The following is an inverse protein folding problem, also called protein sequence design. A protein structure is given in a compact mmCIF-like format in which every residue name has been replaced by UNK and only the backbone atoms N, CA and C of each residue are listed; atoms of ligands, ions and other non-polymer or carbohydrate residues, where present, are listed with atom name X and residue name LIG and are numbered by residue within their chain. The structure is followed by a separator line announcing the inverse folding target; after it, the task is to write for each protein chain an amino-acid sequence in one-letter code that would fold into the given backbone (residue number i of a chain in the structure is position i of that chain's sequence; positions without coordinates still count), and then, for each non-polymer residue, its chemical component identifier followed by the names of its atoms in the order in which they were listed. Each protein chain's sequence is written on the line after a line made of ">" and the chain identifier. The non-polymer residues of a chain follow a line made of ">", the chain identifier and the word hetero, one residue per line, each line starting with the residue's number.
data_IF_804607624386
#
_entry.id   IF_804607624386
#
_cell.length_a   1.000
_cell.length_b   1.000
_cell.length_c   1.000
_cell.angle_alpha   90.00
_cell.angle_beta   90.00
_cell.angle_gamma   90.00
#
_symmetry.space_group_name_H-M   'P 1'
#
loop_
_entity.id
_entity.type
_entity.pdbx_description
1 polymer ?
2 water ?
#
# COMPACT_ATOMS: atom_id res chain seq x y z
N UNK A 17 22.71 -25.63 11.89
CA UNK A 17 21.35 -25.72 11.34
C UNK A 17 20.43 -24.61 11.85
N UNK A 18 20.04 -23.72 10.96
CA UNK A 18 19.15 -22.62 11.30
C UNK A 18 17.69 -23.08 11.28
N UNK A 19 16.95 -22.68 12.31
CA UNK A 19 15.53 -23.02 12.34
C UNK A 19 14.76 -22.28 11.26
N UNK A 20 13.76 -22.95 10.70
CA UNK A 20 13.05 -22.47 9.52
C UNK A 20 11.61 -22.11 9.86
N UNK A 21 11.13 -21.05 9.22
CA UNK A 21 9.74 -20.61 9.37
C UNK A 21 9.21 -20.11 8.04
N UNK A 22 7.90 -20.24 7.85
CA UNK A 22 7.21 -19.73 6.68
C UNK A 22 6.05 -18.85 7.13
N UNK A 23 5.78 -17.80 6.37
CA UNK A 23 4.87 -16.74 6.79
C UNK A 23 4.00 -16.33 5.62
N UNK A 24 2.74 -15.99 5.93
CA UNK A 24 1.81 -15.44 4.96
C UNK A 24 1.01 -14.33 5.63
N UNK A 25 0.88 -13.19 4.95
CA UNK A 25 0.26 -12.01 5.54
C UNK A 25 -0.92 -11.54 4.69
N UNK A 26 -1.97 -11.08 5.36
CA UNK A 26 -3.13 -10.48 4.72
C UNK A 26 -3.20 -9.00 5.10
N UNK A 27 -3.48 -8.16 4.11
CA UNK A 27 -3.53 -6.73 4.30
C UNK A 27 -4.95 -6.22 4.16
N UNK A 28 -5.19 -5.03 4.72
CA UNK A 28 -6.43 -4.29 4.51
C UNK A 28 -6.06 -2.91 4.01
N UNK A 29 -7.07 -2.22 3.47
CA UNK A 29 -6.84 -0.90 2.92
C UNK A 29 -7.22 0.22 3.87
N UNK A 30 -6.23 0.80 4.54
CA UNK A 30 -6.43 1.96 5.39
C UNK A 30 -6.04 3.23 4.65
N UNK A 31 -6.55 4.36 5.14
CA UNK A 31 -6.30 5.63 4.52
C UNK A 31 -7.56 6.22 3.91
N UNK A 32 -7.41 7.31 3.14
CA UNK A 32 -8.60 7.97 2.59
C UNK A 32 -9.36 7.11 1.58
N UNK A 33 -8.64 6.39 0.72
CA UNK A 33 -9.26 5.53 -0.29
C UNK A 33 -8.77 4.09 -0.16
N UNK A 34 -8.40 3.69 1.05
CA UNK A 34 -7.82 2.36 1.24
C UNK A 34 -6.51 2.15 0.53
N UNK A 35 -5.78 3.23 0.24
CA UNK A 35 -4.56 3.12 -0.55
C UNK A 35 -3.44 2.47 0.24
N UNK A 36 -3.42 2.63 1.56
CA UNK A 36 -2.34 2.13 2.39
C UNK A 36 -2.69 0.70 2.82
N UNK A 37 -1.79 -0.24 2.51
CA UNK A 37 -1.97 -1.63 2.89
C UNK A 37 -1.47 -1.81 4.33
N UNK A 38 -2.38 -2.11 5.24
CA UNK A 38 -2.07 -2.33 6.64
C UNK A 38 -2.22 -3.80 6.99
N UNK A 39 -1.32 -4.30 7.82
CA UNK A 39 -1.35 -5.71 8.21
C UNK A 39 -2.61 -6.01 9.01
N UNK A 40 -3.28 -7.11 8.68
CA UNK A 40 -4.56 -7.45 9.28
C UNK A 40 -4.56 -8.84 9.89
N UNK A 41 -3.78 -9.75 9.33
CA UNK A 41 -3.71 -11.10 9.85
C UNK A 41 -2.38 -11.71 9.44
N UNK A 42 -1.84 -12.58 10.28
CA UNK A 42 -0.55 -13.22 10.01
C UNK A 42 -0.58 -14.66 10.51
N UNK A 43 0.26 -15.50 9.87
CA UNK A 43 0.40 -16.89 10.26
C UNK A 43 1.83 -17.33 9.95
N UNK A 44 2.44 -18.04 10.89
CA UNK A 44 3.82 -18.51 10.76
C UNK A 44 3.88 -19.99 11.13
N UNK A 45 4.68 -20.75 10.40
CA UNK A 45 4.77 -22.20 10.59
C UNK A 45 6.24 -22.62 10.64
N UNK A 46 6.46 -23.85 11.09
CA UNK A 46 7.79 -24.45 11.15
C UNK A 46 8.26 -25.03 9.83
N UNK A 47 9.31 -25.82 9.88
CA UNK A 47 9.69 -26.71 8.79
C UNK A 47 8.72 -27.87 8.66
N UNK A 48 7.99 -28.19 9.73
CA UNK A 48 6.99 -29.25 9.72
C UNK A 48 5.57 -28.72 9.62
N UNK A 49 5.41 -27.40 9.47
CA UNK A 49 4.08 -26.84 9.28
C UNK A 49 3.27 -26.68 10.54
N UNK A 50 3.91 -26.77 11.71
CA UNK A 50 3.20 -26.50 12.95
C UNK A 50 3.03 -25.01 13.14
N UNK A 51 2.02 -24.63 13.91
CA UNK A 51 1.62 -23.24 14.05
C UNK A 51 2.48 -22.58 15.11
N UNK A 52 3.18 -21.51 14.73
CA UNK A 52 3.83 -20.61 15.68
C UNK A 52 3.04 -19.34 15.92
N UNK A 53 2.17 -18.97 15.00
CA UNK A 53 1.43 -17.72 15.11
C UNK A 53 0.23 -17.78 14.17
N UNK A 54 -0.89 -17.23 14.63
CA UNK A 54 -2.08 -17.04 13.81
C UNK A 54 -3.06 -16.18 14.57
N UNK A 55 -3.15 -14.90 14.20
CA UNK A 55 -4.02 -13.97 14.91
C UNK A 55 -4.46 -12.86 13.97
N UNK A 56 -5.68 -12.39 14.17
CA UNK A 56 -6.17 -11.21 13.49
C UNK A 56 -5.56 -9.96 14.10
N UNK A 57 -5.03 -9.09 13.26
CA UNK A 57 -4.29 -7.91 13.71
C UNK A 57 -5.12 -6.67 13.42
N UNK A 58 -5.38 -5.89 14.47
CA UNK A 58 -6.14 -4.65 14.39
C UNK A 58 -5.20 -3.50 13.99
N UNK A 59 -5.28 -3.05 12.74
CA UNK A 59 -4.38 -1.97 12.31
C UNK A 59 -4.65 -0.70 13.10
N UNK A 60 -3.65 0.17 13.25
CA UNK A 60 -3.86 1.38 14.04
C UNK A 60 -4.81 2.38 13.36
N UNK A 61 -4.77 2.48 12.04
CA UNK A 61 -5.67 3.35 11.33
C UNK A 61 -7.04 2.69 11.16
N UNK A 62 -8.03 3.50 10.81
CA UNK A 62 -9.35 2.96 10.51
C UNK A 62 -9.30 2.19 9.20
N UNK A 63 -9.93 1.01 9.20
CA UNK A 63 -9.92 0.14 8.03
C UNK A 63 -10.97 0.64 7.05
N UNK A 64 -10.51 1.18 5.92
CA UNK A 64 -11.42 1.70 4.91
C UNK A 64 -11.73 0.64 3.85
N UNK A 65 -10.77 -0.23 3.53
CA UNK A 65 -10.97 -1.32 2.58
C UNK A 65 -10.50 -2.61 3.22
N UNK A 66 -11.42 -3.57 3.38
CA UNK A 66 -11.04 -4.88 3.91
C UNK A 66 -10.43 -5.78 2.86
N UNK A 67 -10.68 -5.52 1.57
CA UNK A 67 -10.15 -6.31 0.48
C UNK A 67 -10.47 -7.79 0.68
N UNK A 68 -11.70 -8.07 1.09
CA UNK A 68 -12.12 -9.44 1.39
C UNK A 68 -11.89 -10.38 0.22
N UNK A 69 -12.04 -9.87 -1.01
CA UNK A 69 -11.71 -10.66 -2.19
C UNK A 69 -10.28 -11.15 -2.16
N UNK A 70 -9.39 -10.40 -1.48
CA UNK A 70 -7.99 -10.77 -1.37
C UNK A 70 -7.54 -11.07 0.04
N UNK A 71 -8.28 -10.59 1.04
CA UNK A 71 -7.91 -10.81 2.43
C UNK A 71 -8.67 -11.96 3.07
N UNK A 72 -9.90 -12.21 2.63
CA UNK A 72 -10.78 -13.07 3.40
C UNK A 72 -11.17 -12.47 4.73
N UNK A 73 -10.90 -11.20 4.93
CA UNK A 73 -11.08 -10.52 6.21
C UNK A 73 -12.26 -9.57 6.09
N UNK A 74 -13.14 -9.60 7.10
CA UNK A 74 -14.24 -8.65 7.24
C UNK A 74 -14.13 -7.99 8.61
N UNK A 75 -15.19 -7.29 9.01
CA UNK A 75 -15.15 -6.58 10.30
C UNK A 75 -15.19 -7.56 11.47
N UNK A 76 -16.00 -8.62 11.35
CA UNK A 76 -16.17 -9.58 12.43
C UNK A 76 -14.85 -10.15 12.93
N UNK A 77 -13.82 -10.15 12.08
CA UNK A 77 -12.50 -10.64 12.50
C UNK A 77 -11.74 -9.59 13.31
N UNK A 78 -11.94 -8.31 13.00
CA UNK A 78 -11.28 -7.25 13.75
C UNK A 78 -11.81 -7.16 15.18
N UNK A 79 -12.97 -7.75 15.46
CA UNK A 79 -13.39 -7.95 16.84
C UNK A 79 -12.49 -9.00 17.48
N UNK A 80 -11.98 -8.69 18.67
CA UNK A 80 -10.99 -9.53 19.36
C UNK A 80 -9.77 -9.76 18.47
N UNK A 81 -9.19 -8.66 18.02
CA UNK A 81 -8.01 -8.67 17.16
C UNK A 81 -6.82 -8.12 17.92
N UNK A 82 -5.71 -8.85 17.88
CA UNK A 82 -4.49 -8.41 18.54
C UNK A 82 -3.98 -7.13 17.88
N UNK A 83 -3.86 -6.03 18.62
CA UNK A 83 -3.43 -4.77 18.00
C UNK A 83 -2.08 -4.92 17.30
N UNK A 84 -1.85 -4.05 16.32
CA UNK A 84 -0.63 -4.13 15.52
C UNK A 84 0.61 -3.91 16.38
N UNK A 85 0.51 -3.06 17.41
CA UNK A 85 1.64 -2.82 18.30
C UNK A 85 2.10 -4.12 18.95
N UNK A 86 1.16 -4.87 19.53
CA UNK A 86 1.49 -6.11 20.20
C UNK A 86 1.98 -7.16 19.20
N UNK A 87 1.16 -7.42 18.17
CA UNK A 87 1.45 -8.49 17.22
C UNK A 87 2.84 -8.36 16.63
N UNK A 88 3.21 -7.15 16.22
CA UNK A 88 4.55 -6.92 15.68
C UNK A 88 5.63 -7.41 16.64
N UNK A 89 5.53 -7.01 17.92
CA UNK A 89 6.45 -7.51 18.92
C UNK A 89 6.42 -9.02 19.03
N UNK A 90 5.23 -9.60 19.08
CA UNK A 90 5.11 -11.06 19.08
C UNK A 90 5.77 -11.66 17.84
N UNK A 91 5.30 -11.24 16.66
CA UNK A 91 5.73 -11.85 15.40
C UNK A 91 7.26 -11.87 15.29
N UNK A 92 7.89 -10.70 15.50
CA UNK A 92 9.34 -10.60 15.31
C UNK A 92 10.10 -11.63 16.12
N UNK A 93 9.72 -11.81 17.39
CA UNK A 93 10.42 -12.74 18.27
C UNK A 93 10.58 -14.11 17.65
N UNK A 94 9.61 -14.55 16.84
CA UNK A 94 9.79 -15.81 16.10
C UNK A 94 10.87 -15.65 15.02
N UNK A 95 10.74 -14.62 14.18
CA UNK A 95 11.55 -14.52 12.98
C UNK A 95 13.03 -14.35 13.28
N UNK A 96 13.37 -13.77 14.43
CA UNK A 96 14.76 -13.43 14.74
C UNK A 96 15.68 -14.62 14.55
N UNK A 97 16.66 -14.46 13.66
CA UNK A 97 17.63 -15.49 13.43
C UNK A 97 17.12 -16.75 12.76
N UNK A 98 15.90 -16.74 12.25
CA UNK A 98 15.35 -17.89 11.55
C UNK A 98 15.29 -17.62 10.06
N UNK A 99 15.46 -18.70 9.28
CA UNK A 99 15.31 -18.63 7.83
C UNK A 99 13.82 -18.56 7.52
N UNK A 100 13.39 -17.45 6.94
CA UNK A 100 11.97 -17.17 6.77
C UNK A 100 11.60 -17.43 5.32
N UNK A 101 10.52 -18.18 5.11
CA UNK A 101 10.00 -18.48 3.78
C UNK A 101 8.72 -17.68 3.59
N UNK A 102 8.59 -17.03 2.43
CA UNK A 102 7.42 -16.22 2.17
C UNK A 102 7.30 -15.88 0.70
N UNK A 103 6.06 -15.79 0.23
CA UNK A 103 5.77 -15.44 -1.15
C UNK A 103 5.69 -13.93 -1.28
N UNK A 104 6.62 -13.35 -2.04
CA UNK A 104 6.74 -11.89 -2.20
C UNK A 104 6.75 -11.22 -0.82
N UNK A 105 7.70 -11.65 0.00
CA UNK A 105 7.68 -11.26 1.40
C UNK A 105 8.23 -9.85 1.61
N UNK A 106 9.14 -9.40 0.75
CA UNK A 106 9.63 -8.03 0.84
C UNK A 106 8.49 -7.03 0.75
N UNK A 107 7.42 -7.38 0.03
CA UNK A 107 6.24 -6.53 0.00
C UNK A 107 5.59 -6.43 1.37
N UNK A 108 5.69 -7.47 2.18
CA UNK A 108 5.12 -7.45 3.51
C UNK A 108 6.06 -6.90 4.56
N UNK A 109 7.37 -6.92 4.30
CA UNK A 109 8.34 -6.38 5.24
C UNK A 109 7.98 -4.96 5.66
N UNK A 110 7.58 -4.14 4.69
CA UNK A 110 7.26 -2.75 4.99
C UNK A 110 6.02 -2.63 5.86
N UNK A 111 5.04 -3.53 5.68
CA UNK A 111 3.87 -3.52 6.53
C UNK A 111 4.13 -4.13 7.90
N UNK A 112 5.17 -4.95 8.03
CA UNK A 112 5.66 -5.35 9.34
C UNK A 112 6.69 -4.36 9.89
N UNK A 113 7.18 -3.45 9.06
CA UNK A 113 8.24 -2.50 9.42
C UNK A 113 9.48 -3.19 9.97
N UNK A 114 9.63 -4.48 9.65
CA UNK A 114 10.85 -5.23 9.91
C UNK A 114 11.34 -5.74 8.56
N UNK A 115 12.56 -5.35 8.20
CA UNK A 115 13.17 -5.74 6.94
C UNK A 115 14.27 -6.76 7.25
N UNK A 116 13.82 -7.96 7.57
CA UNK A 116 14.58 -9.14 7.96
C UNK A 116 15.77 -9.32 7.01
N UNK A 117 16.92 -9.84 7.50
CA UNK A 117 18.09 -10.03 6.65
C UNK A 117 17.80 -10.77 5.36
N UNK A 118 18.64 -10.57 4.35
CA UNK A 118 18.45 -11.20 3.04
C UNK A 118 19.01 -12.61 3.01
N UNK A 119 20.15 -12.84 3.66
CA UNK A 119 20.73 -14.17 3.75
C UNK A 119 19.85 -15.14 4.54
N UNK A 120 18.75 -14.68 5.11
CA UNK A 120 17.77 -15.55 5.76
C UNK A 120 16.40 -15.45 5.09
N UNK A 121 16.31 -14.75 3.97
CA UNK A 121 15.05 -14.51 3.27
C UNK A 121 14.97 -15.44 2.08
N UNK A 122 13.90 -16.24 2.03
CA UNK A 122 13.64 -17.17 0.94
C UNK A 122 12.27 -16.82 0.36
N UNK A 123 12.28 -16.26 -0.85
CA UNK A 123 11.06 -15.77 -1.49
C UNK A 123 10.58 -16.78 -2.52
N UNK A 124 9.47 -17.45 -2.22
CA UNK A 124 8.87 -18.37 -3.19
C UNK A 124 8.34 -17.64 -4.41
N UNK A 125 8.20 -16.32 -4.36
CA UNK A 125 7.85 -15.55 -5.55
C UNK A 125 8.88 -15.70 -6.65
N UNK A 126 10.09 -16.15 -6.31
CA UNK A 126 11.10 -16.51 -7.30
C UNK A 126 11.88 -17.69 -6.75
N UNK A 127 11.65 -18.88 -7.32
CA UNK A 127 12.42 -20.07 -6.99
C UNK A 127 13.38 -20.31 -8.16
N UNK A 128 14.60 -19.78 -8.10
CA UNK A 128 15.51 -19.87 -9.25
C UNK A 128 15.79 -21.30 -9.68
N UNK A 129 15.73 -22.29 -8.77
CA UNK A 129 15.71 -23.68 -9.24
C UNK A 129 14.58 -23.97 -10.22
N UNK A 130 13.41 -23.34 -10.04
CA UNK A 130 12.28 -23.50 -10.95
C UNK A 130 11.87 -24.95 -11.14
N UNK A 142 3.74 -14.65 -10.56
CA UNK A 142 2.89 -15.82 -10.40
C UNK A 142 2.29 -15.87 -9.00
N UNK A 143 0.98 -16.09 -8.93
CA UNK A 143 0.31 -16.18 -7.64
C UNK A 143 0.71 -17.47 -6.92
N UNK A 144 0.57 -17.43 -5.59
CA UNK A 144 0.83 -18.64 -4.81
C UNK A 144 -0.25 -19.68 -5.04
N UNK A 145 -1.48 -19.25 -5.35
CA UNK A 145 -2.56 -20.20 -5.64
C UNK A 145 -2.19 -21.10 -6.80
N UNK A 146 -1.77 -20.50 -7.91
CA UNK A 146 -1.41 -21.30 -9.08
C UNK A 146 -0.11 -22.06 -8.84
N UNK A 147 0.82 -21.47 -8.12
CA UNK A 147 2.11 -22.15 -7.87
C UNK A 147 1.90 -23.29 -6.90
N UNK A 148 0.93 -23.18 -6.02
CA UNK A 148 0.74 -24.29 -5.08
C UNK A 148 -0.01 -25.42 -5.72
N UNK A 149 -0.69 -25.19 -6.83
CA UNK A 149 -1.31 -26.34 -7.52
C UNK A 149 -0.27 -26.78 -8.54
N UNK A 150 0.25 -25.85 -9.30
CA UNK A 150 1.24 -26.14 -10.35
C UNK A 150 2.43 -26.92 -9.86
N UNK A 151 2.74 -26.91 -8.57
CA UNK A 151 3.90 -27.62 -8.07
C UNK A 151 3.58 -28.65 -6.99
N UNK A 152 2.53 -28.45 -6.18
CA UNK A 152 2.20 -29.36 -5.10
C UNK A 152 0.89 -30.10 -5.29
N UNK A 153 0.13 -29.78 -6.33
CA UNK A 153 -1.25 -30.26 -6.48
C UNK A 153 -2.05 -30.02 -5.21
N UNK A 154 -1.80 -28.88 -4.57
CA UNK A 154 -2.62 -28.41 -3.46
C UNK A 154 -3.37 -27.17 -3.92
N UNK A 155 -4.67 -27.14 -3.68
CA UNK A 155 -5.50 -26.00 -4.05
C UNK A 155 -5.59 -25.10 -2.82
N UNK A 156 -4.82 -24.02 -2.84
CA UNK A 156 -4.86 -23.04 -1.77
C UNK A 156 -6.20 -22.30 -1.83
N UNK A 157 -6.44 -21.41 -0.87
CA UNK A 157 -7.69 -20.65 -0.76
C UNK A 157 -8.84 -21.55 -0.32
N UNK A 158 -8.58 -22.42 0.64
CA UNK A 158 -9.65 -23.26 1.22
C UNK A 158 -9.57 -23.22 2.74
N UNK A 163 -9.43 -19.25 3.19
CA UNK A 163 -9.54 -18.61 4.50
C UNK A 163 -8.64 -19.31 5.52
N UNK A 164 -7.36 -19.40 5.20
CA UNK A 164 -6.40 -20.01 6.11
C UNK A 164 -4.98 -19.60 5.76
N UNK A 165 -4.54 -18.44 6.25
CA UNK A 165 -3.13 -18.06 6.12
C UNK A 165 -2.20 -19.12 6.69
N UNK A 166 -2.72 -19.96 7.59
CA UNK A 166 -1.99 -21.15 8.02
C UNK A 166 -1.68 -22.04 6.82
N UNK A 167 -2.68 -22.23 5.97
CA UNK A 167 -2.55 -23.13 4.81
C UNK A 167 -1.61 -22.53 3.80
N UNK A 168 -1.73 -21.25 3.61
CA UNK A 168 -0.85 -20.56 2.65
C UNK A 168 0.58 -20.51 3.17
N UNK A 169 0.80 -20.51 4.49
CA UNK A 169 2.15 -20.61 5.10
C UNK A 169 2.72 -22.02 4.87
N UNK A 170 2.01 -23.09 5.25
CA UNK A 170 2.46 -24.44 5.02
C UNK A 170 2.74 -24.69 3.55
N UNK A 171 1.93 -24.12 2.67
CA UNK A 171 2.15 -24.24 1.23
C UNK A 171 3.50 -23.65 0.84
N UNK A 172 3.77 -22.40 1.27
CA UNK A 172 5.07 -21.81 1.04
C UNK A 172 6.17 -22.63 1.69
N UNK A 173 5.89 -23.26 2.83
CA UNK A 173 6.89 -24.09 3.49
C UNK A 173 7.16 -25.35 2.67
N UNK A 174 6.11 -26.10 2.34
CA UNK A 174 6.28 -27.29 1.51
C UNK A 174 6.87 -26.94 0.14
N UNK A 175 6.51 -25.77 -0.39
CA UNK A 175 7.12 -25.31 -1.64
C UNK A 175 8.63 -25.14 -1.48
N UNK A 176 9.09 -24.87 -0.26
CA UNK A 176 10.52 -24.74 -0.01
C UNK A 176 11.17 -26.11 0.18
N UNK A 177 10.59 -26.95 1.04
CA UNK A 177 11.10 -28.32 1.22
C UNK A 177 11.11 -29.07 -0.10
N UNK A 178 10.19 -28.74 -1.01
CA UNK A 178 10.20 -29.32 -2.34
C UNK A 178 11.46 -28.96 -3.12
N UNK A 179 12.21 -27.97 -2.64
CA UNK A 179 13.33 -27.46 -3.43
C UNK A 179 14.44 -27.01 -2.47
N UNK A 180 14.32 -27.45 -1.21
CA UNK A 180 15.31 -27.10 -0.19
C UNK A 180 16.72 -27.44 -0.64
N UNK A 181 16.90 -28.65 -1.15
CA UNK A 181 18.23 -29.12 -1.49
C UNK A 181 18.79 -28.33 -2.66
N UNK A 182 17.99 -28.11 -3.69
CA UNK A 182 18.45 -27.32 -4.83
C UNK A 182 18.49 -25.83 -4.54
N UNK A 183 17.74 -25.37 -3.54
CA UNK A 183 17.80 -23.98 -3.07
C UNK A 183 19.19 -23.63 -2.59
N UNK A 184 19.61 -24.27 -1.50
CA UNK A 184 20.73 -23.78 -0.70
C UNK A 184 22.08 -23.95 -1.39
N UNK A 185 22.21 -24.88 -2.31
CA UNK A 185 23.49 -25.05 -2.99
C UNK A 185 23.82 -23.85 -3.85
N UNK A 186 22.92 -23.47 -4.76
CA UNK A 186 23.13 -22.30 -5.59
C UNK A 186 23.27 -21.02 -4.78
N UNK A 187 22.74 -20.99 -3.55
CA UNK A 187 22.91 -19.82 -2.70
C UNK A 187 24.35 -19.67 -2.25
N UNK A 188 25.11 -20.77 -2.18
CA UNK A 188 26.52 -20.71 -1.84
C UNK A 188 27.41 -20.68 -3.07
N UNK A 189 27.02 -21.36 -4.14
CA UNK A 189 27.82 -21.37 -5.37
C UNK A 189 27.87 -20.01 -6.04
N UNK A 190 27.07 -19.05 -5.59
CA UNK A 190 27.16 -17.67 -6.08
C UNK A 190 27.19 -16.69 -4.91
N UNK B 17 6.65 34.69 -3.14
CA UNK B 17 5.26 34.34 -3.43
C UNK B 17 5.15 32.99 -4.13
N UNK B 18 5.16 31.91 -3.35
CA UNK B 18 5.18 30.56 -3.90
C UNK B 18 3.87 30.26 -4.62
N UNK B 19 3.99 29.85 -5.89
CA UNK B 19 2.83 29.36 -6.61
C UNK B 19 2.42 27.99 -6.06
N UNK B 20 1.15 27.64 -6.27
CA UNK B 20 0.57 26.49 -5.58
C UNK B 20 -0.07 25.53 -6.57
N UNK B 21 -0.09 24.25 -6.19
CA UNK B 21 -0.60 23.18 -7.02
C UNK B 21 -1.43 22.24 -6.14
N UNK B 22 -2.21 21.37 -6.78
CA UNK B 22 -3.06 20.42 -6.08
C UNK B 22 -3.05 19.10 -6.83
N UNK B 23 -2.85 18.00 -6.10
CA UNK B 23 -2.70 16.68 -6.71
C UNK B 23 -3.77 15.75 -6.17
N UNK B 24 -4.13 14.76 -6.99
CA UNK B 24 -4.93 13.62 -6.57
C UNK B 24 -4.46 12.40 -7.35
N UNK B 25 -4.26 11.28 -6.65
CA UNK B 25 -3.70 10.09 -7.26
C UNK B 25 -4.63 8.90 -7.03
N UNK B 26 -4.62 7.97 -7.98
CA UNK B 26 -5.36 6.73 -7.88
C UNK B 26 -4.39 5.56 -7.87
N UNK B 27 -4.55 4.66 -6.91
CA UNK B 27 -3.66 3.53 -6.73
C UNK B 27 -4.28 2.26 -7.29
N UNK B 28 -3.43 1.41 -7.86
CA UNK B 28 -3.81 0.04 -8.18
C UNK B 28 -2.96 -0.90 -7.33
N UNK B 29 -3.42 -2.14 -7.20
CA UNK B 29 -2.72 -3.10 -6.39
C UNK B 29 -1.83 -4.03 -7.19
N UNK B 30 -0.51 -3.85 -7.10
CA UNK B 30 0.44 -4.76 -7.71
C UNK B 30 0.99 -5.71 -6.65
N UNK B 31 1.75 -6.70 -7.11
CA UNK B 31 2.21 -7.77 -6.26
C UNK B 31 1.06 -8.69 -5.90
N UNK B 32 1.38 -9.93 -5.55
CA UNK B 32 0.32 -10.90 -5.22
C UNK B 32 -0.60 -10.37 -4.13
N UNK B 33 -1.89 -10.66 -4.29
CA UNK B 33 -2.99 -10.14 -3.47
C UNK B 33 -3.19 -8.64 -3.65
N UNK B 34 -2.52 -8.02 -4.62
CA UNK B 34 -2.65 -6.59 -4.86
C UNK B 34 -2.28 -5.74 -3.66
N UNK B 35 -1.31 -6.17 -2.87
CA UNK B 35 -0.99 -5.52 -1.61
C UNK B 35 0.08 -4.45 -1.74
N UNK B 36 0.46 -4.08 -2.96
CA UNK B 36 1.37 -2.97 -3.21
C UNK B 36 0.61 -1.92 -3.99
N UNK B 37 0.41 -0.76 -3.37
CA UNK B 37 -0.34 0.33 -3.98
C UNK B 37 0.59 1.09 -4.93
N UNK B 38 0.50 0.77 -6.22
CA UNK B 38 1.30 1.43 -7.24
C UNK B 38 0.47 2.51 -7.93
N UNK B 39 1.16 3.54 -8.39
CA UNK B 39 0.48 4.69 -8.98
C UNK B 39 -0.11 4.32 -10.35
N UNK B 40 -1.35 4.75 -10.58
CA UNK B 40 -2.07 4.48 -11.81
C UNK B 40 -2.53 5.73 -12.54
N UNK B 41 -2.99 6.74 -11.82
CA UNK B 41 -3.41 8.00 -12.42
C UNK B 41 -3.08 9.15 -11.49
N UNK B 42 -2.65 10.27 -12.07
CA UNK B 42 -2.31 11.47 -11.31
C UNK B 42 -2.85 12.69 -12.04
N UNK B 43 -3.30 13.68 -11.27
CA UNK B 43 -3.79 14.93 -11.83
C UNK B 43 -3.29 16.09 -10.98
N UNK B 44 -2.75 17.10 -11.64
CA UNK B 44 -2.26 18.32 -10.98
C UNK B 44 -2.95 19.52 -11.60
N UNK B 45 -3.32 20.48 -10.76
CA UNK B 45 -4.04 21.67 -11.21
C UNK B 45 -3.38 22.92 -10.64
N UNK B 46 -3.65 24.04 -11.30
CA UNK B 46 -3.12 25.34 -10.91
C UNK B 46 -3.88 25.86 -9.69
N UNK B 47 -3.36 26.95 -9.11
CA UNK B 47 -4.12 27.69 -8.10
C UNK B 47 -5.49 28.08 -8.61
N UNK B 48 -5.61 28.36 -9.91
CA UNK B 48 -6.93 28.55 -10.51
C UNK B 48 -7.70 27.24 -10.58
N UNK B 49 -7.00 26.13 -10.78
CA UNK B 49 -7.60 24.84 -11.03
C UNK B 49 -7.48 24.30 -12.45
N UNK B 50 -6.58 24.83 -13.27
CA UNK B 50 -6.44 24.40 -14.65
C UNK B 50 -5.45 23.24 -14.74
N UNK B 51 -5.72 22.32 -15.67
CA UNK B 51 -5.05 21.01 -15.65
C UNK B 51 -3.62 21.20 -16.14
N UNK B 52 -2.67 21.08 -15.22
CA UNK B 52 -1.26 21.07 -15.58
C UNK B 52 -0.82 19.66 -15.94
N UNK B 53 -1.52 18.66 -15.45
CA UNK B 53 -1.18 17.27 -15.68
C UNK B 53 -2.40 16.42 -15.35
N UNK B 54 -2.68 15.43 -16.21
CA UNK B 54 -3.76 14.48 -15.96
C UNK B 54 -3.56 13.32 -16.94
N UNK B 55 -2.80 12.32 -16.51
CA UNK B 55 -2.54 11.16 -17.33
C UNK B 55 -2.62 9.92 -16.47
N UNK B 56 -2.86 8.79 -17.14
CA UNK B 56 -2.82 7.48 -16.50
C UNK B 56 -1.40 6.95 -16.56
N UNK B 57 -1.00 6.26 -15.49
CA UNK B 57 0.36 5.78 -15.32
C UNK B 57 0.33 4.26 -15.22
N UNK B 58 1.28 3.61 -15.88
CA UNK B 58 1.40 2.15 -15.83
C UNK B 58 2.45 1.77 -14.80
N UNK B 59 2.08 1.06 -13.74
CA UNK B 59 3.07 0.57 -12.76
C UNK B 59 4.14 -0.27 -13.44
N UNK B 60 5.34 -0.37 -12.86
CA UNK B 60 6.39 -1.19 -13.46
C UNK B 60 6.21 -2.69 -13.21
N UNK B 61 5.10 -3.10 -12.60
CA UNK B 61 4.82 -4.50 -12.33
C UNK B 61 3.39 -4.81 -12.76
N UNK B 62 3.04 -6.09 -12.67
CA UNK B 62 1.72 -6.54 -13.10
C UNK B 62 0.64 -6.05 -12.14
N UNK B 63 -0.48 -5.59 -12.70
CA UNK B 63 -1.60 -5.09 -11.91
C UNK B 63 -2.48 -6.28 -11.55
N UNK B 64 -2.46 -6.66 -10.26
CA UNK B 64 -3.28 -7.78 -9.81
C UNK B 64 -4.69 -7.32 -9.47
N UNK B 65 -4.82 -6.13 -8.91
CA UNK B 65 -6.12 -5.55 -8.56
C UNK B 65 -6.19 -4.13 -9.10
N UNK B 66 -7.22 -3.85 -9.89
CA UNK B 66 -7.40 -2.50 -10.41
C UNK B 66 -8.06 -1.56 -9.42
N UNK B 67 -8.67 -2.11 -8.36
CA UNK B 67 -9.31 -1.31 -7.30
C UNK B 67 -10.30 -0.32 -7.89
N UNK B 68 -11.15 -0.81 -8.80
CA UNK B 68 -12.10 0.04 -9.51
C UNK B 68 -13.22 0.56 -8.60
N UNK B 69 -13.18 0.27 -7.30
CA UNK B 69 -14.18 0.84 -6.40
C UNK B 69 -13.85 2.29 -6.07
N UNK B 70 -12.66 2.54 -5.50
CA UNK B 70 -12.24 3.90 -5.22
C UNK B 70 -11.65 4.56 -6.46
N UNK B 71 -10.78 3.84 -7.16
CA UNK B 71 -10.27 4.32 -8.43
C UNK B 71 -11.30 4.08 -9.52
N UNK B 72 -11.21 4.87 -10.59
CA UNK B 72 -11.97 4.56 -11.77
C UNK B 72 -11.28 3.60 -12.70
N UNK B 73 -10.13 3.06 -12.29
CA UNK B 73 -9.20 2.40 -13.20
C UNK B 73 -9.70 1.02 -13.60
N UNK B 74 -9.67 0.74 -14.90
CA UNK B 74 -9.82 -0.61 -15.42
C UNK B 74 -8.69 -0.84 -16.43
N UNK B 75 -8.71 -1.98 -17.13
CA UNK B 75 -7.64 -2.28 -18.07
C UNK B 75 -7.63 -1.30 -19.24
N UNK B 76 -8.79 -0.76 -19.61
CA UNK B 76 -8.88 0.09 -20.79
C UNK B 76 -8.08 1.38 -20.62
N UNK B 77 -7.87 1.83 -19.39
CA UNK B 77 -7.13 3.06 -19.15
C UNK B 77 -5.62 2.84 -19.15
N UNK B 78 -5.16 1.61 -18.91
CA UNK B 78 -3.74 1.31 -18.93
C UNK B 78 -3.18 1.17 -20.34
N UNK B 79 -4.04 1.15 -21.37
CA UNK B 79 -3.55 1.10 -22.75
C UNK B 79 -2.80 2.39 -23.08
N UNK B 80 -3.51 3.51 -23.04
CA UNK B 80 -2.88 4.84 -23.15
C UNK B 80 -2.41 5.24 -21.75
N UNK B 81 -1.16 4.91 -21.44
CA UNK B 81 -0.64 5.14 -20.10
C UNK B 81 0.84 5.47 -20.18
N UNK B 82 1.24 6.56 -19.52
CA UNK B 82 2.65 6.90 -19.41
C UNK B 82 3.35 5.87 -18.53
N UNK B 83 4.60 5.55 -18.84
CA UNK B 83 5.37 4.69 -17.93
C UNK B 83 5.67 5.41 -16.63
N UNK B 84 5.78 4.64 -15.54
CA UNK B 84 6.01 5.23 -14.23
C UNK B 84 7.27 6.07 -14.23
N UNK B 85 8.39 5.50 -14.71
CA UNK B 85 9.65 6.23 -14.74
C UNK B 85 9.51 7.55 -15.49
N UNK B 86 8.80 7.54 -16.61
CA UNK B 86 8.63 8.76 -17.41
C UNK B 86 7.84 9.80 -16.63
N UNK B 87 6.64 9.43 -16.25
CA UNK B 87 5.76 10.37 -15.51
C UNK B 87 6.35 10.63 -14.15
N UNK B 88 7.26 9.78 -13.68
CA UNK B 88 7.84 10.02 -12.33
C UNK B 88 8.54 11.36 -12.37
N UNK B 89 9.31 11.64 -13.40
CA UNK B 89 9.96 12.94 -13.43
C UNK B 89 9.00 13.99 -13.92
N UNK B 90 8.19 13.67 -14.92
CA UNK B 90 7.20 14.61 -15.45
C UNK B 90 6.40 15.26 -14.33
N UNK B 91 6.27 14.58 -13.19
CA UNK B 91 5.49 15.09 -12.08
C UNK B 91 6.33 15.99 -11.17
N UNK B 92 7.53 15.54 -10.79
CA UNK B 92 8.37 16.32 -9.89
C UNK B 92 8.73 17.67 -10.48
N UNK B 93 8.83 17.75 -11.81
CA UNK B 93 9.05 19.05 -12.44
C UNK B 93 7.98 20.05 -12.05
N UNK B 94 6.72 19.58 -12.00
CA UNK B 94 5.62 20.48 -11.67
C UNK B 94 5.54 20.73 -10.16
N UNK B 95 5.91 19.74 -9.34
CA UNK B 95 5.68 19.85 -7.90
C UNK B 95 6.81 20.61 -7.21
N UNK B 96 8.05 20.40 -7.66
CA UNK B 96 9.20 20.94 -6.96
C UNK B 96 9.16 22.46 -6.91
N UNK B 97 9.61 23.01 -5.78
CA UNK B 97 9.60 24.45 -5.60
C UNK B 97 8.24 25.06 -5.38
N UNK B 98 7.22 24.25 -5.15
CA UNK B 98 5.85 24.72 -5.02
C UNK B 98 5.26 24.27 -3.70
N UNK B 99 4.32 25.06 -3.18
CA UNK B 99 3.48 24.62 -2.09
C UNK B 99 2.49 23.59 -2.63
N UNK B 100 2.55 22.37 -2.10
CA UNK B 100 1.80 21.24 -2.63
C UNK B 100 0.69 20.89 -1.65
N UNK B 101 -0.55 20.88 -2.12
CA UNK B 101 -1.70 20.53 -1.30
C UNK B 101 -2.31 19.24 -1.80
N UNK B 102 -2.85 18.45 -0.87
CA UNK B 102 -3.45 17.18 -1.20
C UNK B 102 -4.05 16.47 -0.01
N UNK B 103 -5.04 15.62 -0.24
CA UNK B 103 -5.70 14.86 0.82
C UNK B 103 -4.86 13.63 1.15
N UNK B 104 -4.34 13.58 2.38
CA UNK B 104 -3.48 12.49 2.85
C UNK B 104 -2.37 12.21 1.84
N UNK B 105 -1.61 13.26 1.53
CA UNK B 105 -0.66 13.21 0.44
C UNK B 105 0.61 12.45 0.79
N UNK B 106 0.93 12.29 2.08
CA UNK B 106 2.13 11.56 2.46
C UNK B 106 2.03 10.09 2.08
N UNK B 107 0.81 9.53 2.09
CA UNK B 107 0.63 8.17 1.60
C UNK B 107 1.01 8.06 0.13
N UNK B 108 0.66 9.07 -0.66
CA UNK B 108 1.02 9.11 -2.07
C UNK B 108 2.48 9.50 -2.30
N UNK B 109 3.18 9.95 -1.27
CA UNK B 109 4.60 10.28 -1.43
C UNK B 109 5.42 9.04 -1.73
N UNK B 110 5.30 8.01 -0.88
CA UNK B 110 6.10 6.80 -1.05
C UNK B 110 5.71 6.04 -2.32
N UNK B 111 4.42 6.06 -2.67
CA UNK B 111 3.99 5.50 -3.95
C UNK B 111 4.66 6.24 -5.10
N UNK B 112 4.92 7.53 -4.93
CA UNK B 112 5.69 8.31 -5.89
C UNK B 112 7.19 8.21 -5.68
N UNK B 113 7.62 7.69 -4.52
CA UNK B 113 9.02 7.69 -4.10
C UNK B 113 9.61 9.08 -4.03
N UNK B 114 8.74 10.10 -3.95
CA UNK B 114 9.15 11.50 -3.83
C UNK B 114 8.60 12.04 -2.52
N UNK B 115 9.44 12.76 -1.79
CA UNK B 115 9.10 13.23 -0.45
C UNK B 115 9.25 14.75 -0.40
N UNK B 116 8.13 15.45 -0.63
CA UNK B 116 8.10 16.89 -0.65
C UNK B 116 8.41 17.46 0.73
N UNK B 117 9.00 18.65 0.80
CA UNK B 117 9.19 19.30 2.10
C UNK B 117 7.87 19.50 2.84
N UNK B 118 7.81 18.96 4.05
CA UNK B 118 6.69 19.09 4.97
C UNK B 118 6.15 20.52 5.03
N UNK B 119 7.05 21.51 5.05
CA UNK B 119 6.63 22.90 5.11
C UNK B 119 6.14 23.44 3.78
N UNK B 120 6.42 22.74 2.68
CA UNK B 120 5.81 23.03 1.39
C UNK B 120 4.69 22.04 1.07
N UNK B 121 4.30 21.22 2.04
CA UNK B 121 3.24 20.23 1.88
C UNK B 121 2.02 20.65 2.69
N UNK B 122 0.85 20.59 2.07
CA UNK B 122 -0.42 20.89 2.73
C UNK B 122 -1.33 19.69 2.62
N UNK B 123 -1.96 19.32 3.72
CA UNK B 123 -2.79 18.13 3.80
C UNK B 123 -4.20 18.50 4.20
N UNK B 124 -5.16 18.22 3.33
CA UNK B 124 -6.57 18.43 3.64
C UNK B 124 -7.17 17.31 4.47
N UNK B 125 -6.38 16.30 4.85
CA UNK B 125 -6.85 15.28 5.76
C UNK B 125 -7.19 15.88 7.12
N UNK B 126 -6.34 16.78 7.60
CA UNK B 126 -6.51 17.47 8.87
C UNK B 126 -6.30 18.96 8.54
N UNK B 127 -7.40 19.62 8.19
CA UNK B 127 -7.38 21.05 7.87
C UNK B 127 -7.09 21.80 9.17
N UNK B 128 -5.91 22.41 9.30
CA UNK B 128 -5.45 22.94 10.60
C UNK B 128 -6.41 23.93 11.23
N UNK B 129 -6.88 24.96 10.51
CA UNK B 129 -7.78 25.93 11.18
C UNK B 129 -9.12 25.35 11.58
N UNK B 130 -9.65 24.39 10.82
CA UNK B 130 -10.97 23.82 11.08
C UNK B 130 -10.93 22.64 12.03
N UNK B 131 -9.74 22.16 12.40
CA UNK B 131 -9.55 21.07 13.34
C UNK B 131 -8.06 20.97 13.65
N UNK B 132 -7.71 20.64 14.89
CA UNK B 132 -6.31 20.56 15.27
C UNK B 132 -6.08 19.59 16.44
N UNK B 141 -9.91 8.62 9.43
CA UNK B 141 -9.92 9.97 8.88
C UNK B 141 -11.14 10.20 8.00
N UNK B 142 -11.14 11.28 7.24
CA UNK B 142 -12.26 11.67 6.41
C UNK B 142 -11.90 11.50 4.93
N UNK B 143 -12.93 11.30 4.12
CA UNK B 143 -12.76 11.16 2.68
C UNK B 143 -12.91 12.51 2.00
N UNK B 144 -12.17 12.68 0.90
CA UNK B 144 -12.27 13.91 0.13
C UNK B 144 -13.66 14.10 -0.46
N UNK B 145 -14.32 13.00 -0.82
CA UNK B 145 -15.69 13.10 -1.33
C UNK B 145 -16.62 13.66 -0.26
N UNK B 146 -16.52 13.15 0.97
CA UNK B 146 -17.32 13.69 2.06
C UNK B 146 -16.88 15.09 2.44
N UNK B 147 -15.57 15.28 2.65
CA UNK B 147 -15.06 16.56 3.13
C UNK B 147 -15.37 17.67 2.13
N UNK B 148 -15.32 17.37 0.83
CA UNK B 148 -15.69 18.37 -0.17
C UNK B 148 -17.20 18.63 -0.15
N UNK B 149 -17.99 17.56 0.03
CA UNK B 149 -19.43 17.74 0.17
C UNK B 149 -19.77 18.56 1.40
N UNK B 150 -19.19 18.20 2.55
CA UNK B 150 -19.50 18.89 3.79
C UNK B 150 -19.04 20.34 3.77
N UNK B 151 -17.94 20.64 3.08
CA UNK B 151 -17.32 21.95 3.16
C UNK B 151 -17.44 22.80 1.90
N UNK B 152 -17.71 22.20 0.74
CA UNK B 152 -17.77 22.96 -0.49
C UNK B 152 -19.08 22.81 -1.26
N UNK B 153 -20.01 21.98 -0.79
CA UNK B 153 -21.23 21.67 -1.52
C UNK B 153 -20.93 21.18 -2.92
N UNK B 154 -19.87 20.39 -3.05
CA UNK B 154 -19.43 19.86 -4.33
C UNK B 154 -19.58 18.34 -4.32
N UNK B 155 -19.92 17.79 -5.48
CA UNK B 155 -20.21 16.37 -5.63
C UNK B 155 -19.14 15.74 -6.51
N UNK B 156 -17.97 15.52 -5.93
CA UNK B 156 -16.91 14.80 -6.63
C UNK B 156 -17.18 13.30 -6.48
N UNK B 157 -17.38 12.63 -7.60
CA UNK B 157 -17.78 11.22 -7.58
C UNK B 157 -16.56 10.31 -7.54
N UNK B 158 -16.67 9.23 -6.79
CA UNK B 158 -15.57 8.30 -6.58
C UNK B 158 -15.86 6.96 -7.25
N UNK B 163 -14.86 10.12 -12.46
CA UNK B 163 -13.81 9.48 -13.25
C UNK B 163 -12.80 10.51 -13.75
N UNK B 164 -12.44 11.45 -12.88
CA UNK B 164 -11.47 12.49 -13.24
C UNK B 164 -10.76 12.92 -11.96
N UNK B 165 -9.50 12.50 -11.81
CA UNK B 165 -8.70 12.98 -10.69
C UNK B 165 -8.49 14.48 -10.74
N UNK B 166 -8.97 15.08 -11.82
CA UNK B 166 -8.82 16.54 -11.97
C UNK B 166 -9.77 17.26 -11.04
N UNK B 167 -10.99 16.77 -10.98
CA UNK B 167 -12.07 17.35 -10.16
C UNK B 167 -11.77 17.32 -8.66
N UNK B 168 -11.05 16.32 -8.21
CA UNK B 168 -10.67 16.18 -6.80
C UNK B 168 -9.41 16.99 -6.57
N UNK B 169 -8.51 17.05 -7.53
CA UNK B 169 -7.38 17.97 -7.35
C UNK B 169 -7.98 19.37 -7.26
N UNK B 170 -8.84 19.74 -8.21
CA UNK B 170 -9.51 21.07 -8.24
C UNK B 170 -10.14 21.28 -6.90
N UNK B 171 -10.97 20.33 -6.50
CA UNK B 171 -11.65 20.32 -5.22
C UNK B 171 -10.67 20.38 -4.06
N UNK B 172 -9.51 19.74 -4.14
CA UNK B 172 -8.51 19.82 -3.06
C UNK B 172 -8.01 21.26 -3.00
N UNK B 173 -8.03 21.94 -4.12
CA UNK B 173 -7.60 23.35 -4.17
C UNK B 173 -8.72 24.27 -3.70
N UNK B 174 -9.91 24.22 -4.30
CA UNK B 174 -10.96 25.11 -3.85
C UNK B 174 -11.15 25.02 -2.34
N UNK B 175 -11.04 23.80 -1.81
CA UNK B 175 -11.01 23.60 -0.37
C UNK B 175 -9.89 24.41 0.28
N UNK B 176 -8.75 24.51 -0.40
CA UNK B 176 -7.62 25.26 0.14
C UNK B 176 -7.90 26.76 0.12
N UNK B 177 -8.16 27.32 -1.06
CA UNK B 177 -8.45 28.75 -1.18
C UNK B 177 -9.56 29.19 -0.25
N UNK B 178 -10.41 28.26 0.20
CA UNK B 178 -11.46 28.60 1.15
C UNK B 178 -10.88 29.01 2.50
N UNK B 179 -9.80 28.36 2.93
CA UNK B 179 -9.23 28.60 4.26
C UNK B 179 -7.72 28.80 4.15
N UNK B 180 -7.30 29.72 3.28
CA UNK B 180 -5.86 29.91 3.07
C UNK B 180 -5.22 30.73 4.18
N UNK B 181 -5.91 31.76 4.67
CA UNK B 181 -5.26 32.80 5.47
C UNK B 181 -4.78 32.24 6.80
N UNK B 182 -5.71 31.84 7.68
CA UNK B 182 -5.31 31.44 9.03
C UNK B 182 -4.41 30.21 9.03
N UNK B 183 -4.56 29.35 8.02
CA UNK B 183 -3.66 28.21 7.83
C UNK B 183 -2.21 28.68 7.78
N UNK B 184 -1.87 29.45 6.75
CA UNK B 184 -0.52 30.01 6.65
C UNK B 184 -0.19 30.91 7.83
N UNK B 185 -1.16 31.24 8.68
CA UNK B 185 -0.89 31.96 9.93
C UNK B 185 -0.82 31.04 11.13
N UNK B 186 -1.55 29.92 11.11
CA UNK B 186 -1.25 28.83 12.04
C UNK B 186 0.23 28.47 11.98
N UNK B 187 0.84 28.64 10.81
CA UNK B 187 2.28 28.51 10.65
C UNK B 187 3.00 29.84 10.83
N UNK B 188 2.45 30.72 11.67
CA UNK B 188 3.11 31.96 12.06
C UNK B 188 2.94 32.33 13.53
N UNK B 189 1.91 31.81 14.20
CA UNK B 189 1.72 32.08 15.62
C UNK B 189 2.96 31.72 16.43
N UNK B 190 3.49 30.52 16.20
CA UNK B 190 4.77 30.09 16.75
C UNK B 190 5.30 28.92 15.93
N UNK B 191 5.54 29.14 14.63
CA UNK B 191 5.77 28.01 13.72
C UNK B 191 7.10 27.33 14.01
N UNK B 192 7.34 26.15 13.44
CA UNK B 192 8.64 25.52 13.62
C UNK B 192 9.71 26.08 12.68
#
# INVERSE_FOLDING_TARGET
>A
TQAHSENKCSGASQKLPRKMVAIDCEMVGTGPKGHVSSLARCSIVNYNGDVLYDEYILPPCHIVDYRTRWSGIRKQHMVNATPFKIARGQILKILTGKIVVGHAIHNDFKALQYFHPKSLTRDTSHIPPLNRKADCPENATMSLKHLTKKLLNRDIQVGKSGHSSVEAAQATMELYKLVEVEWEEHLARNPPTD
>B
TQAHSENKCSGASQKLPRKMVAIDCEMVGTGPKGHVSSLARCSIVNYNGDVLYDEYILPPCHIVDYRTRWSGIRKQHMVNATPFKIARGQILKILTGKIVVGHAIHNDFKALQYFHPKSLTRDTSHIPPLNRKADCPENATMSLKHLTKKLLNRDIQVGKSGHSSVEAAQATMELYKLVEVEWEEHLARNPPTD
#
